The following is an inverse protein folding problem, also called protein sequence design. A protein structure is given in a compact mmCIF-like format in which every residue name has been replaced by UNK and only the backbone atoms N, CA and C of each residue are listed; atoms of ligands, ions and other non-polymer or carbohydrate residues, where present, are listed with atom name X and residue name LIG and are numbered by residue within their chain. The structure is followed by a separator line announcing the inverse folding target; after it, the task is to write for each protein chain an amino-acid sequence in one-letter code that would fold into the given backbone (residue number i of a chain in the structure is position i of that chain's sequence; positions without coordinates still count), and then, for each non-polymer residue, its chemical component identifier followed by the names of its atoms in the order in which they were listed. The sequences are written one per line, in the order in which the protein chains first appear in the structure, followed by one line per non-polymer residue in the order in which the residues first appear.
data_IF_967495263128
#
_entry.id   IF_967495263128
#
_cell.length_a   1.000
_cell.length_b   1.000
_cell.length_c   1.000
_cell.angle_alpha   90.00
_cell.angle_beta   90.00
_cell.angle_gamma   90.00
#
_symmetry.space_group_name_H-M   'P 1'
#
loop_
_entity.id
_entity.type
_entity.pdbx_description
1 polymer ?
#
# COMPACT_ATOMS: atom_id res chain seq x y z
N UNK A 1 19.57 1.59 -11.95
CA UNK A 1 19.17 1.07 -11.02
C UNK A 1 17.50 -0.09 -11.20
N UNK A 2 18.04 -0.68 -11.63
CA UNK A 2 16.48 -2.31 -11.69
C UNK A 2 15.47 -2.42 -10.72
N UNK A 3 14.04 -2.09 -10.65
CA UNK A 3 13.59 -2.15 -9.91
C UNK A 3 13.35 -3.62 -9.62
N UNK A 4 13.39 -4.10 -8.52
CA UNK A 4 13.21 -5.77 -8.01
C UNK A 4 11.35 -6.01 -8.67
N UNK A 5 11.90 -7.11 -9.05
CA UNK A 5 10.09 -7.08 -10.17
C UNK A 5 9.27 -8.09 -9.92
N UNK A 6 9.26 -7.66 -8.30
CA UNK A 6 8.39 -8.90 -7.70
C UNK A 6 7.07 -8.63 -7.61
N UNK A 7 6.79 -7.02 -7.49
CA UNK A 7 5.04 -6.46 -7.43
C UNK A 7 5.16 -4.98 -8.50
N UNK A 8 4.89 -5.29 -9.65
CA UNK A 8 4.77 -4.07 -10.46
C UNK A 8 3.19 -3.28 -9.83
N UNK A 9 3.67 -2.45 -9.11
CA UNK A 9 2.76 -2.34 -8.33
C UNK A 9 3.31 -0.46 -7.85
N UNK A 10 2.51 0.63 -7.85
CA UNK A 10 2.25 1.88 -7.58
C UNK A 10 1.24 1.93 -6.51
N UNK A 11 2.21 2.42 -4.95
CA UNK A 11 1.77 2.63 -4.38
C UNK A 11 1.50 4.50 -4.03
N UNK A 12 -0.06 4.99 -3.64
CA UNK A 12 -0.76 6.06 -3.15
C UNK A 12 -1.03 6.39 -2.44
N UNK A 13 -1.33 7.17 -1.65
CA UNK A 13 -1.93 8.12 -0.60
C UNK A 13 -2.24 9.27 -0.33
N UNK A 14 -3.78 9.28 -0.26
CA UNK A 14 -4.98 10.50 0.18
C UNK A 14 -4.26 11.35 0.90
N UNK A 15 -3.91 12.72 1.08
CA UNK A 15 -3.96 13.05 2.30
C UNK A 15 -3.87 14.79 2.08
N UNK A 16 -4.24 15.36 3.04
CA UNK A 16 -4.28 17.28 2.56
C UNK A 16 -2.81 17.72 2.46
N UNK A 17 -2.27 17.79 3.05
CA UNK A 17 -0.39 17.57 2.69
C UNK A 17 0.30 16.74 3.13
N UNK A 18 1.66 17.39 2.61
CA UNK A 18 2.55 16.70 2.52
C UNK A 18 3.44 16.36 3.75
N UNK A 19 3.08 16.97 4.64
CA UNK A 19 3.57 16.99 6.35
C UNK A 19 2.64 15.78 6.42
N UNK A 20 1.33 16.04 6.70
CA UNK A 20 0.35 14.95 7.11
C UNK A 20 0.27 13.63 6.09
N UNK A 21 0.84 13.29 5.07
CA UNK A 21 1.35 12.23 4.18
C UNK A 21 2.57 11.20 4.93
N UNK A 22 3.45 12.07 5.61
CA UNK A 22 4.71 12.03 6.40
C UNK A 22 4.57 11.40 7.30
N UNK A 23 3.81 11.88 8.13
CA UNK A 23 3.41 11.22 9.73
C UNK A 23 2.31 10.48 9.45
N UNK A 24 2.00 10.06 8.22
CA UNK A 24 0.69 9.16 8.36
C UNK A 24 1.09 7.51 9.34
N UNK A 25 0.66 6.70 9.88
CA UNK A 25 1.10 5.56 10.47
C UNK A 25 1.25 4.55 9.24
N UNK A 26 0.14 5.02 8.54
CA UNK A 26 0.22 4.35 6.61
C UNK A 26 1.38 4.09 6.03
N UNK A 27 2.21 5.72 6.06
CA UNK A 27 3.47 5.73 5.01
C UNK A 27 4.15 5.09 6.13
N UNK A 28 4.75 5.29 7.04
CA UNK A 28 5.82 4.59 8.22
C UNK A 28 5.83 2.94 7.79
N UNK A 29 5.14 2.35 7.69
CA UNK A 29 4.57 0.89 7.40
C UNK A 29 5.82 0.37 5.82
N UNK A 30 5.19 1.48 4.93
CA UNK A 30 5.77 1.24 3.34
C UNK A 30 7.12 1.72 3.23
N UNK A 31 7.38 2.46 4.35
CA UNK A 31 9.00 3.53 4.27
C UNK A 31 9.56 2.13 5.06
N UNK A 32 9.35 1.25 5.94
CA UNK A 32 10.28 0.11 6.47
C UNK A 32 10.36 -0.77 5.27
N UNK A 33 9.89 -1.12 4.29
CA UNK A 33 9.68 -1.85 3.30
C UNK A 33 10.06 -1.31 1.98
N UNK A 34 10.87 -0.14 2.30
CA UNK A 34 11.82 0.48 0.94
C UNK A 34 10.70 0.65 -0.27
N UNK A 35 9.66 0.56 -0.48
CA UNK A 35 8.29 0.94 -1.55
C UNK A 35 8.56 2.72 -1.80
N UNK A 36 8.41 3.29 -2.73
CA UNK A 36 8.21 4.52 -2.88
C UNK A 36 6.66 4.38 -3.02
N UNK A 37 5.96 5.95 -2.97
CA UNK A 37 4.77 6.25 -3.02
C UNK A 37 4.37 7.46 -3.43
N UNK A 38 3.35 7.50 -3.85
CA UNK A 38 2.72 8.71 -4.67
C UNK A 38 1.74 9.34 -3.42
N UNK A 39 2.07 10.63 -3.31
CA UNK A 39 1.12 11.22 -2.47
C UNK A 39 0.58 12.39 -3.06
N UNK A 40 -1.24 12.16 -3.24
CA UNK A 40 -2.34 12.67 -3.89
C UNK A 40 -2.92 13.96 -2.49
N UNK A 41 -3.10 15.02 -2.98
CA UNK A 41 -3.31 16.26 -2.19
C UNK A 41 -4.60 16.50 -2.51
N UNK A 42 -5.47 16.13 -3.72
CA UNK A 42 -6.75 16.80 -4.29
C UNK A 42 -7.56 15.69 -3.87
N UNK A 43 -9.10 15.86 -3.08
CA UNK A 43 -9.76 15.34 -3.06
C UNK A 43 -10.44 14.29 -4.00
N UNK A 44 -10.19 14.13 -5.42
CA UNK A 44 -10.73 13.41 -6.43
C UNK A 44 -9.45 12.60 -6.62
N UNK A 45 -7.92 12.97 -6.57
CA UNK A 45 -6.80 12.23 -6.91
C UNK A 45 -7.18 10.64 -6.59
N UNK A 46 -7.69 10.12 -4.96
CA UNK A 46 -8.08 8.64 -4.37
C UNK A 46 -8.75 8.44 -5.47
N UNK A 47 -10.26 9.61 -6.22
CA UNK A 47 -11.37 8.43 -7.15
C UNK A 47 -10.81 8.60 -8.20
N UNK A 48 -9.93 9.21 -8.96
CA UNK A 48 -9.02 9.05 -10.36
C UNK A 48 -8.38 8.06 -10.20
N UNK A 49 -7.41 7.57 -9.15
CA UNK A 49 -6.19 6.78 -9.52
C UNK A 49 -7.05 5.12 -8.45
N UNK A 50 -7.97 5.20 -8.03
CA UNK A 50 -9.21 3.91 -7.54
C UNK A 50 -9.68 3.44 -8.96
N UNK A 51 -9.94 4.24 -10.01
CA UNK A 51 -10.79 3.80 -10.98
C UNK A 51 -9.55 3.66 -12.42
N UNK A 52 -8.43 4.66 -12.18
CA UNK A 52 -7.62 4.02 -13.13
C UNK A 52 -7.26 2.51 -13.18
N UNK A 53 -6.90 2.04 -12.33
CA UNK A 53 -6.56 0.31 -11.77
C UNK A 53 -5.50 0.31 -11.68
N UNK A 54 -4.59 0.51 -13.16
CA UNK A 54 -3.32 0.52 -13.42
C UNK A 54 -2.61 1.74 -14.40
N UNK A 55 -1.61 1.62 -14.68
CA UNK A 55 -0.45 2.20 -15.33
C UNK A 55 0.32 2.00 -15.77
N UNK A 56 0.61 2.09 -17.22
CA UNK A 56 1.68 1.39 -18.02
C UNK A 56 2.27 -0.13 -17.42
N UNK A 57 0.94 -1.27 -17.03
CA UNK A 57 1.34 -2.21 -16.78
C UNK A 57 1.65 -2.56 -15.05
N UNK A 58 1.33 -1.57 -14.38
CA UNK A 58 1.84 -1.16 -13.10
C UNK A 58 0.12 -0.96 -12.33
N UNK A 59 0.18 -2.03 -11.17
CA UNK A 59 -1.07 -1.61 -10.68
C UNK A 59 -0.98 -0.59 -9.50
N UNK A 60 -2.19 0.04 -9.44
CA UNK A 60 -2.04 0.80 -8.52
C UNK A 60 -2.83 0.81 -7.18
N UNK A 61 -2.64 1.06 -6.13
CA UNK A 61 -2.73 0.25 -5.18
C UNK A 61 -2.53 1.37 -3.59
N UNK A 62 -3.75 1.81 -2.92
CA UNK A 62 -4.32 2.46 -1.80
C UNK A 62 -3.15 1.68 -0.82
N UNK A 63 -2.36 2.79 -0.24
CA UNK A 63 -1.47 1.98 0.80
C UNK A 63 -2.80 2.02 2.22
N UNK A 64 -3.41 2.43 2.03
CA UNK A 64 -4.50 2.02 3.31
C UNK A 64 -5.32 0.44 2.89
N UNK A 65 -5.39 0.53 1.42
CA UNK A 65 -5.81 -0.99 1.65
C UNK A 65 -4.53 -2.20 1.28
N UNK A 66 -3.24 -2.04 0.87
CA UNK A 66 -1.98 -2.65 1.33
C UNK A 66 -2.46 -3.16 3.01
N UNK A 67 -2.29 -2.36 3.44
CA UNK A 67 -1.92 -2.65 5.21
C UNK A 67 -3.34 -3.49 5.32
N UNK A 68 -4.49 -3.35 4.86
CA UNK A 68 -5.44 -4.27 5.47
C UNK A 68 -5.42 -5.51 4.79
N UNK A 69 -4.87 -6.00 3.79
CA UNK A 69 -4.54 -6.82 3.00
C UNK A 69 -3.35 -7.40 4.08
N UNK A 70 -2.31 -7.22 4.47
CA UNK A 70 -1.33 -7.94 5.11
C UNK A 70 -1.81 -7.76 6.49
N UNK A 71 -2.62 -7.03 6.94
CA UNK A 71 -3.15 -7.89 8.29
C UNK A 71 -3.61 -9.07 8.38
N UNK A 72 -4.89 -8.94 7.45
CA UNK A 72 -5.81 -10.36 6.89
C UNK A 72 -4.48 -11.44 7.15
N UNK A 73 -3.54 -11.46 6.09
CA UNK A 73 -2.65 -12.35 5.70
C UNK A 73 -2.07 -12.92 6.94
N UNK A 74 -2.00 -11.62 7.74
CA UNK A 74 -0.79 -12.28 8.88
C UNK A 74 -1.76 -12.86 10.00
N UNK A 75 -3.15 -12.65 10.06
CA UNK A 75 -4.25 -13.26 11.17
C UNK A 75 -4.58 -14.45 10.54
N UNK A 76 -4.33 -15.23 9.16
CA UNK A 76 -4.81 -16.26 8.83
C UNK A 76 -3.48 -16.94 9.36
N UNK A 77 -2.27 -16.84 8.69
CA UNK A 77 -0.97 -17.22 9.05
C UNK A 77 -0.73 -17.88 10.36
N UNK A 78 -1.40 -16.78 11.36
CA UNK A 78 -1.07 -17.74 13.23
C UNK A 78 -2.39 -18.17 12.95
N UNK A 79 -3.73 -18.16 12.90
CA UNK A 79 -4.67 -19.02 12.66
C UNK A 79 -4.08 -21.17 12.33
N UNK A 80 -3.55 -20.76 10.97
CA UNK A 80 -2.76 -22.00 10.19
C UNK A 80 -1.50 -22.46 11.33
N UNK A 81 -1.09 -21.62 12.13
CA UNK A 81 -0.50 -22.38 12.82
C UNK A 81 -0.71 -22.81 13.73
N UNK A 82 -1.71 -22.41 14.82
CA UNK A 82 -2.24 -23.08 15.77
C UNK A 82 -3.04 -24.22 15.63
N UNK A 83 -3.64 -24.18 14.43
CA UNK A 83 -3.96 -25.87 13.89
C UNK A 83 -3.53 -26.47 13.69
N UNK A 84 -1.84 -26.39 13.44
CA UNK A 84 -0.98 -27.49 13.05
C UNK A 84 -0.69 -28.01 14.15
N UNK A 85 -0.50 -27.05 15.24
CA UNK A 85 0.27 -27.16 16.42
C UNK A 85 -0.57 -27.98 17.61
N UNK A 86 -1.80 -28.69 17.02
CA UNK A 86 -3.08 -29.41 18.19
C UNK A 86 -2.95 -30.66 17.00
#
# INVERSE_FOLDING_TARGET
MARNNEDRTIFYLAAPSRTLAESSPYYESLKSKKHEVLFCYEPYDELVLMQLQQFKGYKLVSVEKDMRDDKAANDLSNLDMFLRNN
#
